data_IF_385835179411
#
_entry.id   IF_385835179411
#
_cell.length_a   1.000
_cell.length_b   1.000
_cell.length_c   1.000
_cell.angle_alpha   90.00
_cell.angle_beta   90.00
_cell.angle_gamma   90.00
#
_symmetry.space_group_name_H-M   'P 1'
#
loop_
_entity.id
_entity.type
_entity.pdbx_description
1 polymer ?
#
# COMPACT_ATOMS: atom_id res chain seq x y z
N UNK A 1 20.03 -13.64 7.15
CA UNK A 1 19.68 -13.25 5.82
C UNK A 1 19.23 -12.19 5.44
N UNK A 2 19.35 -11.20 4.55
CA UNK A 2 19.06 -9.80 4.75
C UNK A 2 17.99 -9.75 3.24
N UNK A 3 17.25 -8.63 3.27
CA UNK A 3 16.00 -7.95 2.49
C UNK A 3 16.35 -8.74 0.78
N UNK A 4 17.63 -8.07 0.68
CA UNK A 4 17.93 -7.59 -0.98
C UNK A 4 18.49 -9.11 -0.91
N UNK A 5 19.43 -10.24 -0.31
CA UNK A 5 19.27 -11.23 -0.31
C UNK A 5 18.51 -12.43 -1.22
N UNK A 6 17.06 -12.03 -0.26
CA UNK A 6 16.06 -13.06 -0.52
C UNK A 6 15.77 -12.44 -1.86
N UNK A 7 15.32 -11.09 -1.95
CA UNK A 7 14.61 -10.49 -3.29
C UNK A 7 15.56 -9.30 -3.78
N UNK A 8 16.72 -9.60 -4.45
CA UNK A 8 17.55 -8.94 -4.87
C UNK A 8 16.87 -7.93 -6.49
N UNK A 9 15.51 -8.77 -6.54
CA UNK A 9 14.85 -7.61 -7.27
C UNK A 9 14.43 -6.66 -7.16
N UNK A 10 14.47 -6.08 -5.71
CA UNK A 10 14.08 -4.78 -5.06
C UNK A 10 15.39 -3.88 -5.27
N UNK A 11 16.52 -4.38 -5.03
CA UNK A 11 17.57 -3.47 -5.22
C UNK A 11 17.74 -2.61 -5.65
N UNK A 12 16.48 -2.28 -7.54
CA UNK A 12 16.71 -1.85 -8.23
C UNK A 12 15.89 -0.44 -7.91
N UNK A 13 15.02 -0.47 -7.22
CA UNK A 13 14.11 0.71 -6.76
C UNK A 13 15.23 1.72 -5.96
N UNK A 14 16.32 1.71 -5.80
CA UNK A 14 17.10 2.67 -5.20
C UNK A 14 17.62 3.17 -6.41
N UNK A 15 17.79 2.57 -7.66
CA UNK A 15 18.79 3.10 -9.14
C UNK A 15 17.26 3.67 -10.01
N UNK A 16 16.09 3.61 -9.52
CA UNK A 16 15.18 3.96 -10.42
C UNK A 16 13.92 4.73 -9.46
N UNK A 17 12.83 3.87 -9.25
CA UNK A 17 12.21 4.75 -8.35
C UNK A 17 11.27 4.13 -7.07
N UNK A 18 11.24 4.51 -6.24
CA UNK A 18 10.35 4.14 -5.06
C UNK A 18 9.45 4.84 -4.01
N UNK A 19 8.22 4.89 -3.93
CA UNK A 19 6.81 5.35 -3.82
C UNK A 19 6.70 6.42 -4.12
N UNK A 20 7.67 7.42 -4.56
CA UNK A 20 7.62 8.67 -5.10
C UNK A 20 8.67 8.56 -7.03
N UNK A 21 8.13 8.81 -7.39
CA UNK A 21 9.09 9.00 -8.62
C UNK A 21 9.89 10.85 -8.60
N UNK A 22 9.89 11.26 -7.94
CA UNK A 22 10.66 12.32 -8.00
C UNK A 22 11.85 12.55 -6.58
N UNK A 23 11.28 11.21 -6.23
CA UNK A 23 13.01 11.16 -5.10
C UNK A 23 14.34 11.20 -5.91
N UNK A 24 15.38 11.72 -4.84
CA UNK A 24 16.72 11.78 -5.34
C UNK A 24 17.26 10.33 -4.98
N UNK A 25 18.43 9.80 -5.55
CA UNK A 25 18.73 8.76 -5.28
C UNK A 25 18.92 8.75 -3.71
N UNK A 26 19.19 10.26 -2.98
CA UNK A 26 19.68 10.31 -1.48
C UNK A 26 18.12 9.83 -0.48
N UNK A 27 17.24 10.51 -1.35
CA UNK A 27 15.79 10.52 -0.53
C UNK A 27 15.66 8.78 -0.46
N UNK A 28 15.45 8.86 -1.86
CA UNK A 28 15.25 7.23 -2.01
C UNK A 28 16.19 5.61 -1.04
N UNK A 29 17.22 6.38 -0.85
CA UNK A 29 18.11 5.55 0.18
C UNK A 29 17.39 5.69 1.62
N UNK A 30 17.49 6.91 2.24
CA UNK A 30 17.15 7.69 3.29
C UNK A 30 15.06 6.34 3.77
N UNK A 31 14.80 6.72 2.70
CA UNK A 31 13.07 5.79 2.66
C UNK A 31 13.48 4.27 2.44
N UNK A 32 14.02 4.17 2.11
CA UNK A 32 14.61 2.91 1.79
C UNK A 32 14.82 2.22 2.92
N UNK A 33 15.62 2.47 3.61
CA UNK A 33 16.38 2.48 4.90
C UNK A 33 15.04 2.61 6.02
N UNK A 34 14.89 3.66 6.31
CA UNK A 34 13.61 3.54 7.26
C UNK A 34 12.28 2.69 7.41
N UNK A 35 11.92 2.26 6.04
CA UNK A 35 10.87 1.46 5.84
C UNK A 35 11.14 0.03 6.60
N UNK A 36 12.51 -0.34 5.87
CA UNK A 36 13.10 -1.89 6.33
C UNK A 36 13.87 -1.38 8.53
N UNK A 37 14.14 -0.20 8.66
CA UNK A 37 14.22 -0.68 10.00
C UNK A 37 13.10 0.20 10.44
N UNK A 38 11.98 0.18 10.37
CA UNK A 38 10.45 0.17 10.85
C UNK A 38 10.32 -0.81 11.11
N UNK A 39 10.23 -2.17 9.88
CA UNK A 39 9.30 -3.32 9.90
C UNK A 39 10.12 -4.14 10.38
N UNK A 40 11.21 -4.13 10.81
CA UNK A 40 12.63 -4.97 11.68
C UNK A 40 12.41 -4.69 12.92
N UNK A 41 11.81 -3.61 13.83
CA UNK A 41 11.95 -3.27 14.93
C UNK A 41 10.40 -3.78 15.26
N UNK A 42 9.60 -3.10 14.51
CA UNK A 42 8.23 -3.65 14.58
C UNK A 42 7.89 -5.50 14.64
N UNK A 43 8.79 -5.89 14.08
CA UNK A 43 8.39 -7.79 14.32
C UNK A 43 9.19 -8.22 15.63
N UNK A 44 10.47 -7.38 15.95
CA UNK A 44 11.17 -7.78 17.51
C UNK A 44 10.18 -7.55 18.27
N UNK A 45 9.63 -6.23 18.42
CA UNK A 45 8.71 -5.86 19.16
C UNK A 45 7.56 -6.72 19.58
N UNK A 46 6.81 -7.53 18.33
CA UNK A 46 6.01 -8.22 17.95
C UNK A 46 6.36 -9.96 18.90
N UNK A 47 7.54 -9.61 19.15
CA UNK A 47 7.85 -11.19 19.19
C UNK A 47 7.97 -12.77 18.09
N UNK A 48 7.36 -11.61 17.02
CA UNK A 48 7.65 -12.57 15.46
C UNK A 48 8.44 -12.79 15.15
N UNK A 49 8.73 -14.14 15.90
CA UNK A 49 10.57 -14.25 15.16
C UNK A 49 10.52 -14.02 13.77
N UNK A 50 11.78 -13.40 13.06
CA UNK A 50 11.73 -12.84 11.84
C UNK A 50 11.67 -14.38 10.56
N UNK A 51 10.72 -13.96 10.29
CA UNK A 51 10.30 -15.15 9.17
C UNK A 51 12.03 -15.82 8.67
N UNK A 52 11.67 -16.44 7.92
CA UNK A 52 12.70 -17.11 6.42
C UNK A 52 12.21 -15.63 5.98
N UNK A 53 12.70 -14.14 5.46
CA UNK A 53 11.93 -12.99 5.49
C UNK A 53 11.31 -13.13 4.51
N UNK A 54 10.60 -12.57 4.13
CA UNK A 54 9.57 -12.58 2.19
C UNK A 54 9.27 -13.55 2.08
N UNK A 55 9.77 -15.06 2.59
CA UNK A 55 9.01 -16.20 1.68
C UNK A 55 7.42 -16.20 2.14
N UNK A 56 7.55 -16.46 3.98
CA UNK A 56 6.33 -16.83 4.09
C UNK A 56 5.24 -15.07 4.55
N UNK A 57 3.79 -15.49 4.07
CA UNK A 57 2.68 -14.71 3.89
C UNK A 57 2.80 -14.31 5.42
N UNK A 58 2.32 -13.08 5.88
CA UNK A 58 2.63 -12.74 7.72
C UNK A 58 0.97 -12.00 7.69
N UNK A 59 -0.27 -12.86 8.26
CA UNK A 59 -1.40 -12.05 8.23
C UNK A 59 -1.56 -11.28 9.30
N UNK A 60 -0.51 -9.93 9.13
CA UNK A 60 -1.04 -8.97 10.49
C UNK A 60 -2.31 -8.53 11.10
N UNK A 61 -3.51 -8.73 9.86
CA UNK A 61 -4.78 -8.38 10.27
C UNK A 61 -5.84 -9.56 9.58
N UNK A 62 -6.40 -9.86 10.11
CA UNK A 62 -7.70 -10.56 9.77
C UNK A 62 -8.69 -9.37 10.82
N UNK A 63 -9.21 -8.97 9.10
CA UNK A 63 -10.25 -8.35 9.27
C UNK A 63 -10.83 -9.57 9.15
N UNK A 64 -11.88 -9.98 10.46
CA UNK A 64 -12.96 -10.58 10.13
C UNK A 64 -14.45 -10.46 10.15
N UNK A 65 -14.15 -9.85 8.38
CA UNK A 65 -15.60 -9.52 7.84
C UNK A 65 -16.50 -10.87 7.64
N UNK A 66 -17.37 -11.12 8.52
CA UNK A 66 -17.90 -12.33 8.52
C UNK A 66 -18.25 -13.10 7.35
N UNK A 67 -18.06 -14.13 6.43
CA UNK A 67 -17.91 -14.44 5.28
C UNK A 67 -17.02 -13.85 3.89
N UNK A 68 -16.39 -12.79 4.14
CA UNK A 68 -15.74 -11.78 3.26
C UNK A 68 -14.36 -12.25 3.14
N UNK A 69 -13.53 -12.02 1.84
CA UNK A 69 -12.25 -12.46 1.78
C UNK A 69 -10.90 -12.12 2.70
N UNK A 70 -10.00 -12.84 2.56
CA UNK A 70 -8.64 -12.97 3.75
C UNK A 70 -7.61 -11.78 3.38
N UNK A 71 -7.96 -10.72 4.30
CA UNK A 71 -6.78 -9.58 4.42
C UNK A 71 -5.36 -10.04 4.43
N UNK A 72 -5.00 -9.56 3.35
CA UNK A 72 -3.49 -10.29 3.28
C UNK A 72 -2.25 -9.03 3.71
N UNK A 73 -1.64 -8.73 4.30
CA UNK A 73 -0.57 -7.66 4.91
C UNK A 73 0.99 -8.92 4.54
N UNK A 74 1.69 -8.05 3.53
CA UNK A 74 2.59 -8.72 3.39
C UNK A 74 3.64 -7.66 2.39
N UNK A 75 4.64 -8.50 1.91
CA UNK A 75 5.61 -7.92 0.84
C UNK A 75 4.98 -7.86 -0.26
N UNK A 76 5.27 -6.79 -0.93
CA UNK A 76 4.45 -6.80 -2.12
C UNK A 76 5.05 -7.70 -3.34
N UNK A 77 4.45 -8.22 -4.09
CA UNK A 77 5.11 -8.91 -5.20
C UNK A 77 4.77 -8.86 -6.27
N UNK A 78 3.84 -7.48 -6.47
CA UNK A 78 3.40 -6.70 -7.84
C UNK A 78 3.89 -5.21 -8.32
N UNK A 79 4.73 -4.22 -7.38
CA UNK A 79 4.98 -3.21 -8.16
C UNK A 79 6.01 -2.99 -7.16
N UNK A 80 7.30 -3.43 -7.27
CA UNK A 80 8.15 -2.91 -5.95
C UNK A 80 8.96 -1.64 -5.48
N UNK A 81 8.39 -1.22 -6.80
CA UNK A 81 8.59 0.82 -7.05
C UNK A 81 8.03 1.40 -6.19
N UNK A 82 7.02 0.59 -6.02
CA UNK A 82 5.82 1.59 -5.46
C UNK A 82 5.74 1.29 -3.76
N UNK A 83 6.29 0.57 -3.61
CA UNK A 83 6.78 0.35 -1.99
C UNK A 83 6.72 -1.67 -1.94
N UNK A 84 7.26 -1.30 -0.71
CA UNK A 84 7.88 -2.99 -0.47
C UNK A 84 6.71 -4.19 0.13
N UNK A 85 5.57 -2.91 0.66
CA UNK A 85 4.30 -3.70 1.62
C UNK A 85 3.05 -3.38 0.77
N UNK A 86 2.40 -4.57 0.58
CA UNK A 86 0.99 -4.68 0.45
C UNK A 86 -0.40 -4.66 1.49
N UNK A 87 -1.34 -4.30 1.49
CA UNK A 87 -2.24 -4.48 2.09
C UNK A 87 -3.67 -5.33 0.83
N UNK A 88 -3.95 -6.64 0.77
CA UNK A 88 -4.89 -6.99 -0.18
C UNK A 88 -6.03 -7.65 0.13
N UNK A 89 -7.02 -7.37 -0.66
CA UNK A 89 -8.35 -7.81 -0.44
C UNK A 89 -8.45 -9.36 -1.26
N UNK A 90 -8.61 -10.49 -1.10
CA UNK A 90 -7.93 -11.86 -1.91
C UNK A 90 -9.19 -12.35 -1.89
N UNK A 91 -9.58 -13.02 -2.91
CA UNK A 91 -10.79 -14.12 -3.24
C UNK A 91 -10.62 -15.11 -2.39
N UNK A 92 -11.31 -16.37 -2.05
CA UNK A 92 -11.50 -17.30 -1.65
C UNK A 92 -10.09 -18.56 -2.09
N UNK A 93 -10.06 -18.27 -3.66
CA UNK A 93 -8.73 -18.73 -4.38
C UNK A 93 -7.37 -18.32 -4.18
N UNK A 94 -7.60 -17.60 -3.35
CA UNK A 94 -6.53 -16.19 -2.91
C UNK A 94 -5.45 -15.57 -3.91
N UNK A 95 -6.08 -15.28 -4.67
CA UNK A 95 -6.26 -13.81 -5.85
C UNK A 95 -6.40 -12.62 -5.51
N UNK A 96 -5.36 -11.64 -5.88
CA UNK A 96 -5.69 -10.55 -5.38
C UNK A 96 -7.30 -9.57 -5.87
N UNK A 97 -7.95 -9.29 -5.66
CA UNK A 97 -8.83 -8.42 -6.25
C UNK A 97 -9.03 -6.79 -5.95
N UNK A 98 -8.12 -6.44 -5.50
CA UNK A 98 -7.80 -5.26 -4.94
C UNK A 98 -6.43 -5.43 -3.81
N UNK A 99 -5.37 -4.14 -4.04
CA UNK A 99 -4.46 -4.30 -3.42
C UNK A 99 -4.31 -2.28 -3.23
N UNK A 100 -3.44 -2.29 -1.89
CA UNK A 100 -2.73 -0.84 -1.33
C UNK A 100 -1.63 -1.51 -1.52
N UNK A 101 -0.43 -0.76 -2.06
CA UNK A 101 1.11 -0.60 -1.74
C UNK A 101 1.15 0.97 -0.59
N UNK A 102 2.38 0.39 0.07
CA UNK A 102 2.52 1.32 1.04
C UNK A 102 4.05 1.21 1.63
N UNK A 103 4.60 2.37 2.13
CA UNK A 103 6.13 2.48 2.84
C UNK A 103 5.73 2.85 3.83
N UNK A 104 6.76 2.50 5.17
CA UNK A 104 7.12 3.40 6.00
C UNK A 104 8.05 4.57 5.58
N UNK A 105 7.38 6.03 6.12
CA UNK A 105 8.76 7.29 5.22
C UNK A 105 9.25 7.85 6.93
N UNK A 106 10.69 8.40 6.41
CA UNK A 106 10.83 9.10 7.53
C UNK A 106 10.19 9.76 8.22
N UNK A 107 10.06 9.83 9.77
CA UNK A 107 9.03 10.63 10.76
C UNK A 107 8.56 9.82 11.25
N UNK A 108 8.00 8.33 11.12
CA UNK A 108 7.50 7.22 11.18
C UNK A 108 5.64 8.14 10.21
N UNK A 109 5.41 8.32 9.32
CA UNK A 109 4.57 8.37 8.76
C UNK A 109 3.97 6.96 7.55
N UNK A 110 2.71 6.39 7.13
CA UNK A 110 2.43 5.47 6.73
C UNK A 110 2.50 6.30 5.48
N UNK A 111 3.20 6.08 4.34
CA UNK A 111 2.36 6.48 2.77
C UNK A 111 2.15 5.25 2.09
N UNK A 112 0.67 5.36 1.44
CA UNK A 112 -0.12 5.07 0.26
C UNK A 112 0.27 5.24 -0.85
N UNK A 113 1.32 4.70 -1.55
CA UNK A 113 1.76 5.24 -3.10
C UNK A 113 1.29 5.10 -4.27
N UNK A 114 0.15 3.33 -4.11
CA UNK A 114 -0.76 3.18 -4.90
C UNK A 114 -2.24 1.86 -4.36
N UNK A 115 -3.05 2.37 -4.95
CA UNK A 115 -4.64 1.61 -4.64
C UNK A 115 -5.18 1.11 -6.38
N UNK A 116 -4.96 0.11 -6.55
CA UNK A 116 -4.67 -0.87 -7.77
C UNK A 116 -6.12 -2.05 -7.38
N UNK A 117 -6.60 -2.17 -8.70
CA UNK A 117 -7.14 -3.64 -8.60
C UNK A 117 -6.54 -4.57 -9.03
N UNK A 118 -6.42 -6.09 -8.80
CA UNK A 118 -5.29 -7.04 -8.88
C UNK A 118 -4.97 -7.12 -10.38
N UNK A 119 -3.86 -7.43 -10.69
CA UNK A 119 -3.54 -7.69 -12.43
C UNK A 119 -3.45 -8.67 -12.38
N UNK A 120 -3.83 -9.68 -13.65
CA UNK A 120 -4.43 -11.21 -13.76
C UNK A 120 -5.52 -11.71 -14.62
N UNK A 121 -5.13 -12.73 -14.96
CA UNK A 121 -6.20 -14.05 -15.81
C UNK A 121 -7.57 -13.46 -15.31
N UNK A 122 -8.02 -13.13 -13.72
CA UNK A 122 -9.13 -12.84 -13.53
C UNK A 122 -10.03 -11.61 -13.69
N UNK A 123 -9.72 -11.26 -15.30
CA UNK A 123 -10.48 -10.23 -15.65
C UNK A 123 -11.80 -10.19 -15.48
N UNK A 124 -12.16 -11.53 -15.94
CA UNK A 124 -13.47 -12.00 -15.98
C UNK A 124 -14.83 -11.69 -15.56
N UNK A 125 -14.05 -11.72 -14.53
CA UNK A 125 -14.60 -12.13 -13.25
C UNK A 125 -14.42 -11.24 -12.16
N UNK A 126 -13.75 -9.86 -12.51
CA UNK A 126 -13.21 -8.97 -11.35
C UNK A 126 -14.28 -8.22 -10.73
N UNK A 127 -15.29 -7.09 -12.00
CA UNK A 127 -16.50 -6.53 -11.36
C UNK A 127 -17.32 -6.99 -10.10
N UNK A 128 -17.54 -8.03 -10.97
CA UNK A 128 -18.22 -8.60 -10.06
C UNK A 128 -17.84 -9.54 -8.54
N UNK A 129 -16.52 -10.16 -8.46
CA UNK A 129 -15.81 -10.09 -7.47
C UNK A 129 -15.55 -8.46 -6.18
N UNK A 130 -15.67 -7.36 -7.01
CA UNK A 130 -16.01 -6.03 -6.93
C UNK A 130 -17.42 -5.74 -6.03
N UNK A 131 -18.13 -6.03 -6.88
CA UNK A 131 -19.59 -5.82 -6.77
C UNK A 131 -19.93 -6.34 -5.54
N UNK A 132 -19.37 -7.94 -5.34
CA UNK A 132 -20.00 -8.77 -4.26
C UNK A 132 -19.22 -8.02 -3.09
N UNK A 133 -17.93 -7.64 -3.07
CA UNK A 133 -16.98 -7.16 -1.74
C UNK A 133 -18.25 -5.62 -1.37
N UNK A 134 -18.49 -5.33 -2.20
CA UNK A 134 -18.59 -3.80 -1.90
C UNK A 134 -20.28 -4.05 -1.46
N UNK A 135 -20.62 -5.05 -1.44
CA UNK A 135 -22.42 -5.06 -0.95
C UNK A 135 -22.09 -6.12 0.29
N UNK A 136 -21.05 -6.95 0.24
CA UNK A 136 -20.49 -7.45 1.63
C UNK A 136 -19.92 -6.50 2.71
N UNK A 137 -19.63 -5.58 2.22
CA UNK A 137 -19.26 -4.57 3.15
C UNK A 137 -20.09 -2.87 3.19
N UNK A 138 -21.49 -3.32 3.31
CA UNK A 138 -22.20 -2.08 3.47
C UNK A 138 -22.19 -1.35 2.21
N UNK A 139 -22.21 -1.62 1.45
CA UNK A 139 -21.46 -0.11 0.00
C UNK A 139 -20.38 0.01 0.30
N UNK A 140 -19.44 -0.01 0.76
CA UNK A 140 -17.75 0.42 0.90
C UNK A 140 -17.46 0.41 -0.15
N UNK A 141 -16.79 0.86 -0.86
CA UNK A 141 -15.76 0.68 -2.12
C UNK A 141 -14.33 0.08 -1.71
N UNK A 142 -13.77 -1.29 -2.28
CA UNK A 142 -12.57 -1.64 -1.99
C UNK A 142 -11.62 -1.11 -1.74
N UNK A 143 -11.30 0.13 -2.30
CA UNK A 143 -10.39 1.45 -2.70
C UNK A 143 -10.51 1.89 -1.19
N UNK A 144 -11.87 2.44 -0.40
CA UNK A 144 -11.97 2.94 0.33
C UNK A 144 -11.98 2.11 1.50
N UNK A 145 -11.93 0.91 1.98
CA UNK A 145 -12.09 -0.36 3.02
C UNK A 145 -10.81 -0.50 3.18
N UNK A 146 -9.70 -0.66 1.94
CA UNK A 146 -8.19 -0.30 2.23
C UNK A 146 -7.68 1.33 2.71
N UNK A 147 -7.83 2.02 2.60
CA UNK A 147 -7.58 3.27 2.88
C UNK A 147 -8.35 3.11 4.75
N UNK A 148 -9.06 2.82 4.81
CA UNK A 148 -9.80 2.99 6.07
C UNK A 148 -9.13 1.98 7.05
N UNK A 149 -8.51 0.42 6.24
CA UNK A 149 -7.79 -0.29 6.96
C UNK A 149 -5.88 0.08 7.41
N UNK A 150 -5.33 1.05 6.34
CA UNK A 150 -4.14 1.54 6.77
C UNK A 150 -4.12 2.79 7.29
N UNK A 151 -5.24 3.58 7.26
CA UNK A 151 -5.48 4.63 8.60
C UNK A 151 -5.47 4.29 9.70
N UNK A 152 -6.01 3.05 10.24
CA UNK A 152 -6.20 2.29 11.65
C UNK A 152 -5.33 1.44 11.62
N UNK A 153 -4.16 1.14 10.82
CA UNK A 153 -2.80 0.40 10.55
C UNK A 153 -1.81 1.45 11.22
N UNK A 154 -1.99 2.72 10.47
CA UNK A 154 -1.28 3.63 10.86
C UNK A 154 -1.18 4.01 12.49
N UNK A 155 -2.52 4.02 12.95
CA UNK A 155 -3.19 4.10 14.50
C UNK A 155 -2.76 2.80 15.59
N UNK A 156 -2.94 1.93 15.05
CA UNK A 156 -2.11 0.88 15.86
C UNK A 156 -0.88 0.76 15.93
N UNK A 157 -0.18 0.79 15.16
CA UNK A 157 1.52 1.03 14.81
C UNK A 157 2.26 2.75 15.28
N UNK A 158 1.37 2.84 15.80
CA UNK A 158 1.29 4.57 16.27
C UNK A 158 2.79 5.40 15.48
N UNK A 159 2.24 5.32 13.99
CA UNK A 159 3.05 6.05 13.57
C UNK A 159 2.32 7.70 13.08
N UNK A 160 2.85 8.74 12.67
CA UNK A 160 2.00 10.08 12.78
C UNK A 160 1.19 10.45 12.07
N UNK A 161 0.96 10.17 10.96
CA UNK A 161 -0.15 9.73 10.08
C UNK A 161 -0.15 9.30 8.81
N UNK A 162 -1.19 9.11 7.96
CA UNK A 162 -1.59 8.56 7.20
C UNK A 162 -1.19 9.17 5.68
N UNK A 163 -0.66 8.77 4.69
CA UNK A 163 -0.49 9.91 3.67
C UNK A 163 -0.41 9.29 2.19
N UNK A 164 -1.68 9.94 1.83
CA UNK A 164 -2.17 9.43 0.18
C UNK A 164 -0.92 10.07 -0.68
N UNK A 165 0.07 9.40 -2.12
CA UNK A 165 0.48 9.82 -2.87
C UNK A 165 -0.11 10.85 -3.79
N UNK A 166 0.28 11.88 -4.15
CA UNK A 166 -0.58 12.61 -5.50
C UNK A 166 -0.29 12.43 -6.30
N UNK A 167 -1.15 12.56 -7.62
CA UNK A 167 -1.13 11.83 -9.34
C UNK A 167 0.56 12.22 -9.70
N UNK A 168 0.58 13.51 -9.54
CA UNK A 168 1.90 14.04 -9.78
C UNK A 168 3.31 13.47 -9.43
N UNK A 169 3.23 12.96 -8.11
CA UNK A 169 4.75 12.13 -7.78
C UNK A 169 4.32 10.55 -7.94
N UNK A 170 2.97 9.99 -8.43
CA UNK A 170 2.75 8.62 -8.64
C UNK A 170 3.89 7.88 -9.82
N UNK A 171 4.29 7.09 -9.75
CA UNK A 171 5.62 6.54 -10.69
C UNK A 171 4.68 5.51 -11.86
N UNK A 172 3.52 5.33 -11.67
CA UNK A 172 2.74 4.28 -13.02
C UNK A 172 1.23 5.28 -13.18
N UNK A 173 1.19 6.33 -12.90
CA UNK A 173 -0.06 6.83 -13.22
C UNK A 173 -0.29 7.24 -14.66
N UNK A 174 0.62 7.61 -15.48
CA UNK A 174 0.35 7.71 -17.27
C UNK A 174 -0.06 6.28 -17.60
N UNK A 175 0.37 4.68 -17.25
CA UNK A 175 0.44 4.07 -17.37
C UNK A 175 -1.43 3.50 -17.62
N UNK A 176 -1.92 3.32 -19.50
CA UNK A 176 -3.28 3.10 -19.74
C UNK A 176 -3.55 4.53 -20.52
N UNK A 177 -2.82 5.41 -19.89
CA UNK A 177 -3.65 6.99 -20.52
C UNK A 177 -4.30 6.20 -22.44
N UNK A 178 -3.29 5.90 -22.75
CA UNK A 178 -3.33 5.63 -24.44
C UNK A 178 -4.84 4.64 -24.58
N UNK A 179 -5.35 4.36 -23.49
CA UNK A 179 -6.24 3.12 -23.37
C UNK A 179 -7.20 3.35 -23.05
N UNK A 180 -7.24 4.78 -22.60
CA UNK A 180 -8.55 5.52 -21.61
C UNK A 180 -8.35 4.80 -20.19
N UNK A 181 -7.71 4.44 -19.46
CA UNK A 181 -7.61 3.98 -18.12
C UNK A 181 -6.62 4.62 -16.82
N UNK A 182 -6.81 5.85 -16.50
CA UNK A 182 -6.04 5.95 -15.84
C UNK A 182 -6.51 6.65 -14.04
N UNK A 183 -5.61 6.25 -12.98
CA UNK A 183 -6.28 6.48 -12.01
C UNK A 183 -5.98 7.70 -11.52
N UNK A 184 -7.26 8.60 -11.01
CA UNK A 184 -7.29 9.71 -10.00
C UNK A 184 -6.86 9.46 -8.93
N UNK A 185 -5.41 9.53 -8.59
CA UNK A 185 -5.21 9.50 -7.23
C UNK A 185 -5.46 10.95 -6.02
N UNK A 186 -5.64 11.60 -6.91
CA UNK A 186 -5.96 12.80 -6.10
C UNK A 186 -7.49 13.03 -6.01
N UNK A 187 -8.13 12.42 -6.75
CA UNK A 187 -9.88 12.09 -6.56
C UNK A 187 -9.97 11.33 -5.40
N UNK A 188 -9.23 10.03 -5.49
CA UNK A 188 -9.30 9.10 -4.79
C UNK A 188 -8.91 9.39 -3.04
N UNK A 189 -7.74 10.23 -3.12
CA UNK A 189 -7.46 10.96 -1.70
C UNK A 189 -8.90 11.98 -1.11
N UNK A 190 -9.07 12.59 -2.00
CA UNK A 190 -10.04 13.60 -1.87
C UNK A 190 -11.51 12.95 -1.14
N UNK A 191 -12.22 12.16 -1.74
CA UNK A 191 -13.29 11.07 -1.53
C UNK A 191 -12.73 10.42 -0.65
N UNK A 192 -11.48 10.48 -0.04
CA UNK A 192 -10.76 9.84 1.83
C UNK A 192 -10.50 10.71 2.54
N UNK A 193 -11.58 11.98 2.69
CA UNK A 193 -10.95 13.52 3.27
C UNK A 193 -9.77 13.76 3.21
N UNK A 194 -8.98 13.27 2.16
CA UNK A 194 -7.67 13.88 2.07
C UNK A 194 -7.23 15.36 1.87
N UNK A 195 -6.42 15.77 2.74
CA UNK A 195 -6.05 17.88 2.47
C UNK A 195 -4.90 17.63 2.28
N UNK A 196 -4.01 18.43 1.31
CA UNK A 196 -3.36 18.32 0.87
C UNK A 196 -2.15 19.07 1.65
N UNK A 197 -0.94 18.42 2.09
CA UNK A 197 0.44 18.75 2.99
C UNK A 197 1.27 18.71 1.85
N UNK A 198 2.53 19.89 2.61
CA UNK A 198 3.72 19.60 1.54
C UNK A 198 4.80 18.92 2.81
N UNK A 199 5.66 17.92 2.52
CA UNK A 199 6.79 17.57 3.46
C UNK A 199 7.98 17.78 2.83
N UNK A 200 8.71 18.70 3.19
CA UNK A 200 10.07 19.08 2.64
C UNK A 200 9.50 19.43 1.36
N UNK A 201 9.96 18.63 0.20
CA UNK A 201 9.88 19.41 -1.02
C UNK A 201 8.37 18.97 -1.71
N UNK A 202 8.09 18.08 -1.17
CA UNK A 202 7.08 16.64 -1.83
C UNK A 202 5.60 16.98 -1.22
N UNK A 203 4.33 16.90 -2.24
CA UNK A 203 3.10 17.26 -1.57
C UNK A 203 2.14 15.88 -1.78
N UNK A 204 1.57 15.49 -0.87
CA UNK A 204 0.90 14.04 0.10
C UNK A 204 -0.73 14.95 0.30
N UNK A 205 -1.16 13.51 0.26
CA UNK A 205 -2.92 14.15 0.86
C UNK A 205 -2.46 13.07 2.43
N UNK A 206 -2.99 14.36 3.75
CA UNK A 206 -2.77 13.77 4.65
C UNK A 206 -4.47 12.89 4.93
N UNK A 207 -4.37 11.89 5.23
CA UNK A 207 -5.23 11.47 5.33
C UNK A 207 -5.89 11.28 7.14
N UNK A 208 -7.15 11.67 7.28
CA UNK A 208 -7.60 12.03 8.50
C UNK A 208 -7.58 10.62 8.99
N UNK A 209 -7.59 11.04 10.14
CA UNK A 209 -8.48 9.49 11.03
C UNK A 209 -9.90 10.07 11.53
N UNK A 210 -10.41 11.14 11.56
CA UNK A 210 -11.79 11.40 12.37
C UNK A 210 -12.63 11.86 10.49
N UNK A 211 -13.63 11.27 10.29
CA UNK A 211 -14.65 12.11 9.60
C UNK A 211 -14.93 13.50 10.21
N UNK A 212 -15.09 14.84 9.72
CA UNK A 212 -15.10 15.92 10.32
C UNK A 212 -16.86 15.98 10.37
#
# INVERSE_FOLDING_TARGET
MDFFEYSPICAYVLIRYFCNKKFSPKERFAYIVSDLRFITQLWQSLKIAPPPFFGKKVSIYLLLIPKSPMDYFGKNTNANEEGFWALALRNPSGESIYQATFCFMPEKNLLIASIQGGGGRASAHREDEIRLLTKKCFGLRPSALLIEALKILTKVLKCNQTLGISSKLQIRSNRGLHKGYYADYDKTWQEAYGELVCIGRHCYYQLHHKHK
#
